data_IF_194588972870
#
_entry.id   IF_194588972870
#
_cell.length_a   1.000
_cell.length_b   1.000
_cell.length_c   1.000
_cell.angle_alpha   90.00
_cell.angle_beta   90.00
_cell.angle_gamma   90.00
#
_symmetry.space_group_name_H-M   'P 1'
#
loop_
_entity.id
_entity.type
_entity.pdbx_description
1 polymer ?
#
# COMPACT_ATOMS: atom_id res chain seq x y z
N UNK A 1 11.45 -26.14 -7.03
CA UNK A 1 10.80 -24.68 -6.45
C UNK A 1 10.01 -24.14 -7.96
N UNK A 2 8.98 -24.06 -7.96
CA UNK A 2 8.06 -23.08 -9.55
C UNK A 2 8.42 -21.76 -9.10
N UNK A 3 7.76 -21.49 -10.60
CA UNK A 3 8.15 -19.73 -10.28
C UNK A 3 7.54 -18.93 -9.80
N UNK A 4 6.05 -19.31 -9.37
CA UNK A 4 5.36 -18.72 -8.71
C UNK A 4 6.11 -18.38 -7.06
N UNK A 5 6.26 -19.49 -6.70
CA UNK A 5 6.79 -19.74 -5.55
C UNK A 5 7.88 -19.26 -5.03
N UNK A 6 8.88 -19.08 -6.31
CA UNK A 6 10.44 -18.36 -6.36
C UNK A 6 10.12 -16.44 -6.33
N UNK A 7 9.05 -16.09 -6.59
CA UNK A 7 8.34 -14.69 -7.10
C UNK A 7 7.96 -14.03 -5.40
N UNK A 8 7.32 -15.33 -4.97
CA UNK A 8 6.93 -14.93 -3.92
C UNK A 8 7.50 -14.95 -2.68
N UNK A 9 8.92 -15.95 -2.53
CA UNK A 9 9.78 -15.72 -1.56
C UNK A 9 10.98 -14.62 -2.18
N UNK A 10 11.12 -14.29 -2.96
CA UNK A 10 11.92 -12.73 -3.83
C UNK A 10 11.26 -11.60 -2.76
N UNK A 11 9.67 -11.56 -3.04
CA UNK A 11 9.44 -10.51 -2.76
C UNK A 11 8.88 -10.51 -1.17
N UNK A 12 8.92 -12.01 -0.23
CA UNK A 12 9.12 -11.83 1.06
C UNK A 12 9.98 -11.50 1.24
N UNK A 13 11.58 -11.58 1.00
CA UNK A 13 12.40 -11.50 1.12
C UNK A 13 12.97 -9.73 1.41
N UNK A 14 12.01 -9.47 -0.04
CA UNK A 14 12.29 -7.42 -0.02
C UNK A 14 11.46 -6.90 1.21
N UNK A 15 10.49 -7.30 1.12
CA UNK A 15 9.55 -6.45 2.76
C UNK A 15 10.34 -7.54 4.26
N UNK A 16 11.06 -8.02 4.23
CA UNK A 16 12.08 -8.22 5.51
C UNK A 16 12.83 -7.50 5.51
N UNK A 17 13.89 -6.75 4.30
CA UNK A 17 14.56 -6.17 4.37
C UNK A 17 14.39 -4.68 4.82
N UNK A 18 13.40 -4.35 3.90
CA UNK A 18 12.58 -2.73 4.33
C UNK A 18 12.09 -3.01 5.85
N UNK A 19 11.78 -3.87 6.38
CA UNK A 19 11.07 -3.44 7.94
C UNK A 19 12.35 -3.54 8.87
N UNK A 20 13.50 -4.46 8.24
CA UNK A 20 14.85 -4.31 8.93
C UNK A 20 15.26 -3.38 8.92
N UNK A 21 15.26 -2.26 7.79
CA UNK A 21 15.72 -0.77 7.70
C UNK A 21 14.32 0.14 8.19
N UNK A 22 13.45 -0.52 8.42
CA UNK A 22 12.39 0.69 9.04
C UNK A 22 12.82 0.28 10.69
N UNK A 23 13.20 -0.55 11.13
CA UNK A 23 13.31 -0.73 12.69
C UNK A 23 14.64 -0.12 13.22
N UNK A 24 15.43 -0.30 12.41
CA UNK A 24 16.71 0.29 12.54
C UNK A 24 17.18 1.62 12.40
N UNK A 25 15.92 2.25 12.25
CA UNK A 25 15.62 3.77 12.49
C UNK A 25 15.08 4.26 13.64
N UNK A 26 14.30 3.46 14.41
CA UNK A 26 13.76 3.57 15.97
C UNK A 26 14.44 2.83 16.97
N UNK A 27 14.04 3.90 17.87
CA UNK A 27 14.96 3.57 19.47
C UNK A 27 13.40 3.51 20.48
N UNK A 28 13.34 2.79 21.17
CA UNK A 28 12.11 2.15 22.37
C UNK A 28 10.83 2.04 21.49
N UNK A 29 9.66 2.83 22.70
CA UNK A 29 8.36 2.23 22.41
C UNK A 29 7.48 3.83 21.21
N UNK A 30 8.28 4.08 20.97
CA UNK A 30 7.61 5.75 19.58
C UNK A 30 8.90 5.79 18.37
N UNK A 31 7.78 5.80 17.52
CA UNK A 31 8.14 6.17 16.17
C UNK A 31 9.19 7.13 15.98
N UNK A 32 10.40 6.75 15.53
CA UNK A 32 11.24 8.24 15.07
C UNK A 32 10.67 8.91 13.98
N UNK A 33 10.83 10.44 13.59
CA UNK A 33 10.59 11.14 12.44
C UNK A 33 11.31 10.09 10.98
N UNK A 34 12.73 9.97 11.50
CA UNK A 34 12.39 9.13 10.14
C UNK A 34 12.30 7.70 9.81
N UNK A 35 11.65 6.87 11.00
CA UNK A 35 10.89 5.78 10.82
C UNK A 35 9.62 6.32 9.79
N UNK A 36 8.77 7.46 10.43
CA UNK A 36 7.79 7.84 9.77
C UNK A 36 7.76 8.40 8.23
N UNK A 37 9.08 9.08 7.97
CA UNK A 37 9.48 9.51 6.66
C UNK A 37 9.68 7.97 5.97
N UNK A 38 10.35 6.99 5.82
CA UNK A 38 10.64 5.69 5.69
C UNK A 38 9.44 5.64 5.26
N UNK A 39 8.33 5.62 5.97
CA UNK A 39 7.00 4.56 6.12
C UNK A 39 6.50 5.60 4.63
N UNK A 40 6.26 6.66 4.97
CA UNK A 40 5.95 8.11 4.05
C UNK A 40 6.47 7.50 2.23
N UNK A 41 7.48 7.60 2.16
CA UNK A 41 8.07 7.03 1.18
C UNK A 41 8.15 5.50 0.40
N UNK A 42 7.91 4.75 1.27
CA UNK A 42 7.04 3.39 1.04
C UNK A 42 5.80 3.85 0.68
N UNK A 43 4.92 4.66 1.05
CA UNK A 43 3.63 4.87 1.15
C UNK A 43 3.48 5.18 -0.37
N UNK A 44 4.20 6.39 -1.02
CA UNK A 44 4.08 6.90 -2.15
C UNK A 44 4.54 6.12 -3.25
N UNK A 45 5.54 4.86 -3.56
CA UNK A 45 5.91 4.33 -4.27
C UNK A 45 4.74 2.93 -4.37
N UNK A 46 4.70 2.57 -3.19
CA UNK A 46 3.47 1.33 -3.11
C UNK A 46 2.23 1.27 -2.68
N UNK A 47 1.66 2.50 -2.25
CA UNK A 47 0.64 2.46 -1.20
C UNK A 47 0.49 2.06 0.16
N UNK A 48 -0.37 2.78 0.88
CA UNK A 48 -1.07 2.55 2.05
C UNK A 48 -1.16 1.03 2.36
N UNK A 49 -1.98 0.56 1.46
CA UNK A 49 -2.26 -1.17 1.71
C UNK A 49 -0.84 -1.83 1.99
N UNK A 50 0.07 -1.51 0.94
CA UNK A 50 1.13 -2.49 0.68
C UNK A 50 2.13 -2.08 1.52
N UNK A 51 2.08 -0.88 2.14
CA UNK A 51 2.98 -0.47 3.38
C UNK A 51 2.52 -0.86 4.69
N UNK A 52 1.33 -0.82 4.58
CA UNK A 52 0.85 -1.49 5.94
C UNK A 52 1.38 -2.94 5.79
N UNK A 53 1.49 -3.64 5.37
CA UNK A 53 2.21 -5.06 5.27
C UNK A 53 3.38 -5.30 5.68
N UNK A 54 4.18 -4.41 4.37
CA UNK A 54 5.30 -4.53 4.68
C UNK A 54 5.94 -4.17 6.21
N UNK A 55 5.21 -3.02 6.89
CA UNK A 55 6.06 -2.63 8.42
C UNK A 55 5.70 -3.02 9.50
N UNK A 56 3.61 -4.03 8.83
CA UNK A 56 2.97 -4.86 9.88
C UNK A 56 2.61 -3.38 10.74
N UNK A 57 2.05 -2.41 10.24
CA UNK A 57 2.05 -1.23 10.87
C UNK A 57 0.25 -1.32 10.22
N UNK A 58 -0.96 -0.25 11.51
CA UNK A 58 -2.43 -0.48 11.06
C UNK A 58 -2.20 0.74 10.00
N UNK A 59 -2.90 0.62 9.20
CA UNK A 59 -3.16 1.46 8.38
C UNK A 59 -3.30 2.94 8.74
N UNK A 60 -4.21 2.91 9.67
CA UNK A 60 -4.56 3.96 11.01
C UNK A 60 -3.51 5.57 11.06
N UNK A 61 -2.57 4.82 11.92
CA UNK A 61 -1.23 5.04 11.99
C UNK A 61 -0.49 5.55 10.39
N UNK A 62 -0.47 4.85 9.67
CA UNK A 62 0.12 5.14 8.26
C UNK A 62 -0.60 6.63 7.57
N UNK A 63 -2.05 6.84 8.10
CA UNK A 63 -2.83 7.83 7.55
C UNK A 63 -2.66 8.76 8.52
N UNK A 64 -2.24 8.58 9.92
CA UNK A 64 -2.09 9.46 10.66
C UNK A 64 -0.80 10.50 10.87
N UNK A 65 0.43 9.67 9.85
CA UNK A 65 1.27 10.07 9.73
C UNK A 65 1.23 11.14 8.36
N UNK A 66 0.71 10.08 7.41
CA UNK A 66 0.32 11.46 6.18
C UNK A 66 -0.21 12.62 6.18
N UNK A 67 -0.91 12.64 7.64
CA UNK A 67 -1.63 14.07 7.61
C UNK A 67 -0.64 15.15 8.55
N UNK A 68 0.13 14.37 9.41
CA UNK A 68 1.10 14.93 10.26
C UNK A 68 2.19 15.58 9.12
N UNK A 69 2.80 15.08 8.10
CA UNK A 69 3.60 15.71 7.20
C UNK A 69 2.72 16.46 5.95
N UNK A 70 1.70 16.44 6.04
CA UNK A 70 0.88 17.27 5.16
C UNK A 70 1.32 16.29 3.47
N UNK A 71 1.47 14.74 3.76
CA UNK A 71 1.48 14.15 2.48
C UNK A 71 0.19 13.86 2.26
N UNK A 72 -0.04 14.38 0.72
CA UNK A 72 -1.25 13.44 0.24
C UNK A 72 -1.15 12.51 -0.67
N UNK A 73 -1.74 11.47 -0.02
CA UNK A 73 -1.46 10.23 -0.95
C UNK A 73 -2.76 9.75 -1.80
N UNK A 74 -2.61 10.15 -2.71
CA UNK A 74 -3.47 9.59 -4.00
C UNK A 74 -3.98 8.21 -3.94
N UNK A 75 -5.05 7.56 -3.52
CA UNK A 75 -5.83 6.51 -3.02
C UNK A 75 -5.02 5.45 -4.24
N UNK A 76 -5.56 6.16 -5.66
CA UNK A 76 -5.29 5.50 -6.45
C UNK A 76 -4.61 5.98 -7.89
N UNK A 77 -4.31 5.54 -9.25
CA UNK A 77 -3.84 6.29 -10.38
C UNK A 77 -5.10 6.32 -10.83
N UNK A 78 -4.72 7.53 -11.84
CA UNK A 78 -6.02 8.42 -12.27
C UNK A 78 -7.10 6.97 -13.34
N UNK A 79 -6.23 6.32 -13.97
CA UNK A 79 -6.70 4.83 -14.65
C UNK A 79 -7.04 4.18 -13.98
N UNK A 80 -7.00 3.80 -12.47
CA UNK A 80 -7.90 2.50 -11.83
C UNK A 80 -8.90 2.88 -11.63
N UNK A 81 -9.86 4.54 -11.51
CA UNK A 81 -10.66 5.43 -11.13
C UNK A 81 -11.80 4.99 -12.54
N UNK A 82 -11.01 5.61 -13.84
CA UNK A 82 -11.26 5.08 -15.20
C UNK A 82 -12.02 3.89 -15.67
N UNK A 83 -11.31 2.60 -15.42
CA UNK A 83 -11.13 1.71 -15.18
C UNK A 83 -12.48 0.85 -14.31
N UNK A 84 -12.24 1.04 -12.94
CA UNK A 84 -13.70 0.80 -12.28
C UNK A 84 -15.03 1.43 -12.80
N UNK A 85 -14.75 2.97 -13.17
CA UNK A 85 -16.23 3.49 -13.75
C UNK A 85 -16.38 2.51 -15.01
N UNK A 86 -15.62 1.95 -15.95
CA UNK A 86 -16.08 1.45 -17.43
C UNK A 86 -16.34 0.34 -16.72
N UNK A 87 -16.07 -0.49 -15.63
CA UNK A 87 -16.14 -2.10 -15.43
C UNK A 87 -18.08 -1.53 -14.65
N UNK A 88 -18.48 -0.84 -13.65
CA UNK A 88 -19.68 -0.35 -13.59
C UNK A 88 -20.36 0.10 -14.01
N UNK A 89 -20.06 0.81 -15.27
CA UNK A 89 -21.30 1.20 -16.81
C UNK A 89 -21.56 -0.22 -17.31
N UNK A 90 -20.34 -1.13 -17.77
CA UNK A 90 -20.73 -2.69 -18.42
C UNK A 90 -21.75 -3.12 -17.08
N UNK A 91 -21.55 -3.17 -15.76
CA UNK A 91 -22.37 -4.22 -14.79
C UNK A 91 -23.92 -3.30 -15.26
N UNK A 92 -23.58 -2.49 -15.37
CA UNK A 92 -25.16 -1.83 -15.19
C UNK A 92 -25.88 -2.20 -16.37
N UNK A 93 -25.08 -2.16 -17.58
CA UNK A 93 -25.58 -2.39 -18.88
C UNK A 93 -26.43 -3.73 -19.22
N UNK A 94 -25.59 -4.52 -18.73
CA UNK A 94 -26.09 -6.36 -18.55
C UNK A 94 -26.88 -6.09 -17.47
N UNK A 95 -26.99 -5.53 -16.62
CA UNK A 95 -28.60 -5.73 -15.21
C UNK A 95 -29.32 -5.13 -15.85
N UNK A 96 -29.28 -3.83 -17.19
CA UNK A 96 -30.52 -3.40 -17.91
C UNK A 96 -31.49 -4.47 -18.45
N UNK A 97 -30.36 -5.31 -19.36
CA UNK A 97 -30.39 -6.18 -20.08
C UNK A 97 -31.10 -7.61 -19.37
N UNK A 98 -30.81 -7.72 -18.17
CA UNK A 98 -31.47 -9.19 -17.87
C UNK A 98 -30.88 -10.34 -17.43
N UNK A 99 -29.55 -9.84 -17.77
CA UNK A 99 -28.28 -10.74 -17.59
C UNK A 99 -27.34 -11.27 -16.24
N UNK A 100 -28.02 -10.25 -15.11
CA UNK A 100 -27.79 -10.48 -13.94
C UNK A 100 -28.76 -10.29 -12.94
#
# INVERSE_FOLDING_TARGET
>A
MNSRELIKAMQQQAYDEMKEDFLSLGHGGHYTDKQKKYAIGLIDEYGIRATSRILDLPRRTLQRWCRQYDVYVKRCPAWVYEWAEKRRRRREFWQRRGYY
#
